data_IF_214771609423
#
_entry.id   IF_214771609423
#
_cell.length_a   1.000
_cell.length_b   1.000
_cell.length_c   1.000
_cell.angle_alpha   90.00
_cell.angle_beta   90.00
_cell.angle_gamma   90.00
#
_symmetry.space_group_name_H-M   'P 1'
#
loop_
_entity.id
_entity.type
_entity.pdbx_description
1 polymer ?
#
# COMPACT_ATOMS: atom_id res chain seq x y z
N UNK A 1 8.03 29.95 -73.33
CA UNK A 1 8.15 28.27 -72.49
C UNK A 1 8.38 28.58 -71.00
N UNK A 2 7.70 27.75 -69.99
CA UNK A 2 8.04 27.50 -68.52
C UNK A 2 8.21 26.16 -68.39
N UNK A 3 9.50 26.25 -68.17
CA UNK A 3 10.19 25.13 -66.86
C UNK A 3 9.22 25.09 -65.45
N UNK A 4 8.79 23.48 -65.70
CA UNK A 4 8.16 23.07 -64.06
C UNK A 4 9.66 22.50 -63.44
N UNK A 5 9.59 23.05 -61.97
CA UNK A 5 10.45 22.88 -61.23
C UNK A 5 9.81 21.57 -60.08
N UNK A 6 10.42 20.52 -60.11
CA UNK A 6 9.44 19.45 -58.97
C UNK A 6 10.42 19.09 -58.13
N UNK A 7 10.25 20.05 -56.78
CA UNK A 7 10.74 19.89 -55.42
C UNK A 7 10.15 19.05 -55.08
N UNK A 8 11.27 17.84 -55.37
CA UNK A 8 10.81 16.11 -54.44
C UNK A 8 11.38 16.55 -53.32
N UNK A 9 10.19 16.46 -52.30
CA UNK A 9 10.12 16.36 -50.94
C UNK A 9 11.09 15.55 -50.50
N UNK A 10 12.47 14.99 -50.20
CA UNK A 10 12.93 13.71 -49.46
C UNK A 10 12.78 13.88 -48.26
N UNK A 11 12.18 12.91 -47.81
CA UNK A 11 12.05 12.88 -46.20
C UNK A 11 13.29 13.08 -45.13
N UNK A 12 14.06 14.13 -44.99
CA UNK A 12 15.29 14.88 -44.33
C UNK A 12 15.71 13.68 -43.32
N UNK A 13 16.56 12.68 -43.14
CA UNK A 13 16.76 11.86 -42.31
C UNK A 13 16.70 12.48 -41.01
N UNK A 14 16.45 12.45 -39.38
CA UNK A 14 16.05 12.57 -38.88
C UNK A 14 17.33 12.32 -37.67
N UNK A 15 18.67 13.09 -37.92
CA UNK A 15 20.03 13.42 -37.40
C UNK A 15 19.50 13.39 -36.11
N UNK A 16 20.48 12.18 -35.22
CA UNK A 16 20.24 11.37 -33.74
C UNK A 16 21.50 12.17 -33.42
N UNK A 17 22.06 13.33 -33.30
CA UNK A 17 22.54 13.69 -32.70
C UNK A 17 23.13 13.76 -31.09
N UNK A 18 23.83 13.08 -30.59
CA UNK A 18 23.92 12.28 -28.90
C UNK A 18 23.58 13.52 -27.97
N UNK A 19 23.74 15.32 -29.16
CA UNK A 19 23.46 16.21 -28.12
C UNK A 19 22.11 16.51 -28.43
N UNK A 20 21.44 15.81 -28.84
CA UNK A 20 19.56 15.70 -28.51
C UNK A 20 19.13 15.08 -28.15
N UNK A 21 19.73 13.88 -27.87
CA UNK A 21 19.17 12.90 -26.81
C UNK A 21 19.41 13.19 -25.35
N UNK A 22 20.54 14.09 -24.94
CA UNK A 22 20.99 14.12 -23.56
C UNK A 22 20.02 15.41 -23.50
N UNK A 23 19.48 16.40 -24.19
CA UNK A 23 18.46 17.33 -24.12
C UNK A 23 17.47 16.95 -24.14
N UNK A 24 16.86 15.85 -24.41
CA UNK A 24 15.85 15.29 -24.34
C UNK A 24 15.84 14.43 -23.07
N UNK A 25 16.44 13.91 -22.15
CA UNK A 25 16.73 13.08 -20.75
C UNK A 25 16.68 14.17 -20.03
N UNK A 26 17.41 15.16 -20.50
CA UNK A 26 17.19 16.16 -18.91
C UNK A 26 16.09 17.37 -19.50
N UNK A 27 14.77 17.10 -20.19
CA UNK A 27 14.05 17.62 -20.38
C UNK A 27 13.02 16.74 -20.09
N UNK A 28 13.22 15.29 -19.76
CA UNK A 28 12.06 14.52 -18.98
C UNK A 28 12.22 14.52 -17.52
N UNK A 29 13.41 14.11 -17.19
CA UNK A 29 13.64 14.36 -15.76
C UNK A 29 13.15 16.12 -14.79
N UNK A 30 13.16 16.76 -15.80
CA UNK A 30 12.37 17.91 -15.28
C UNK A 30 11.53 18.00 -15.37
N UNK A 31 10.55 17.20 -15.77
CA UNK A 31 9.25 16.80 -16.05
C UNK A 31 9.00 16.22 -15.00
N UNK A 32 9.70 14.96 -14.64
CA UNK A 32 9.71 13.68 -13.56
C UNK A 32 9.22 14.40 -12.10
N UNK A 33 10.73 15.34 -12.05
CA UNK A 33 10.42 16.33 -10.97
C UNK A 33 9.51 17.52 -10.62
N UNK A 34 8.89 18.26 -11.88
CA UNK A 34 7.72 18.88 -11.64
C UNK A 34 6.47 17.78 -11.32
N UNK A 35 6.32 16.66 -11.57
CA UNK A 35 5.05 15.86 -11.26
C UNK A 35 5.47 14.86 -9.44
N UNK A 36 6.57 14.47 -9.07
CA UNK A 36 6.69 14.72 -7.53
C UNK A 36 6.66 15.74 -7.00
N UNK A 37 7.19 17.01 -7.17
CA UNK A 37 7.00 17.99 -6.66
C UNK A 37 5.49 18.02 -6.40
N UNK A 38 4.42 18.06 -7.66
CA UNK A 38 3.07 18.67 -7.52
C UNK A 38 2.62 17.36 -7.02
N UNK A 39 2.94 15.79 -6.62
CA UNK A 39 2.99 15.30 -5.88
C UNK A 39 2.11 15.59 -4.01
N UNK A 40 3.83 16.22 -4.01
CA UNK A 40 4.04 16.34 -2.38
C UNK A 40 3.26 17.15 -2.45
N UNK A 41 3.01 18.48 -3.18
CA UNK A 41 2.09 19.66 -2.47
C UNK A 41 0.55 18.60 -3.12
N UNK A 42 0.35 18.20 -3.16
CA UNK A 42 -1.03 17.78 -3.04
C UNK A 42 -1.00 16.88 -1.61
N UNK A 43 -0.06 16.44 -1.67
CA UNK A 43 0.22 15.19 -0.36
C UNK A 43 -0.29 15.78 1.53
N UNK A 44 0.49 17.09 1.08
CA UNK A 44 0.44 17.95 2.62
C UNK A 44 -0.52 19.25 2.58
N UNK A 45 -1.55 19.30 1.43
CA UNK A 45 -2.91 20.01 1.54
C UNK A 45 -1.49 21.45 0.92
N UNK A 46 -0.61 21.76 0.53
CA UNK A 46 0.27 22.60 0.29
C UNK A 46 -0.19 23.66 -1.20
N UNK A 47 0.00 25.00 -1.01
CA UNK A 47 -0.48 25.73 -2.50
C UNK A 47 0.47 25.62 -3.52
N UNK A 48 0.15 25.92 -4.74
CA UNK A 48 0.95 25.63 -5.56
C UNK A 48 2.18 26.72 -5.60
N UNK A 49 1.86 27.86 -4.83
CA UNK A 49 2.95 29.38 -4.70
C UNK A 49 3.90 29.11 -3.63
N UNK A 50 3.90 27.74 -3.00
CA UNK A 50 4.35 27.67 -1.28
C UNK A 50 6.12 27.43 -2.19
N UNK A 51 7.10 28.21 -2.01
CA UNK A 51 8.89 28.04 -2.12
C UNK A 51 8.93 26.35 -1.78
N UNK A 52 9.60 26.20 -2.63
CA UNK A 52 10.20 24.42 -2.37
C UNK A 52 10.61 23.92 -1.50
N UNK A 53 11.56 25.44 -0.10
CA UNK A 53 11.71 24.61 1.11
C UNK A 53 11.01 25.06 2.24
N UNK A 54 9.72 26.02 2.29
CA UNK A 54 8.96 25.87 3.03
C UNK A 54 7.90 24.28 2.50
N UNK A 55 7.70 23.79 1.44
CA UNK A 55 7.19 22.95 0.83
C UNK A 55 7.75 21.46 1.94
N UNK A 56 9.33 21.87 1.93
CA UNK A 56 10.14 20.46 2.33
C UNK A 56 9.25 20.74 4.21
N UNK A 57 10.05 21.79 4.82
CA UNK A 57 9.41 21.66 6.01
C UNK A 57 7.76 21.18 6.16
N UNK A 58 6.86 21.83 5.36
CA UNK A 58 5.38 21.37 5.69
C UNK A 58 5.48 19.60 5.64
N UNK A 59 6.23 19.02 4.50
CA UNK A 59 6.37 17.34 4.73
C UNK A 59 6.95 17.09 6.01
N UNK A 60 7.86 17.50 6.46
CA UNK A 60 8.86 17.19 7.69
C UNK A 60 7.78 17.39 8.94
N UNK A 61 6.90 17.70 9.03
CA UNK A 61 6.02 17.99 9.71
C UNK A 61 4.83 16.62 9.83
N UNK A 62 4.15 16.96 8.59
CA UNK A 62 3.19 15.81 8.35
C UNK A 62 3.96 14.26 8.20
N UNK A 63 5.00 14.63 7.62
CA UNK A 63 5.75 12.88 8.52
C UNK A 63 5.46 13.26 10.13
N UNK A 64 5.95 13.64 10.49
CA UNK A 64 5.77 13.83 11.97
C UNK A 64 4.28 12.78 12.98
N UNK A 65 3.72 14.22 12.22
CA UNK A 65 1.94 13.88 12.47
C UNK A 65 1.72 12.31 12.06
N UNK A 66 2.24 12.27 10.89
CA UNK A 66 1.48 10.69 10.71
C UNK A 66 2.25 9.71 11.69
N UNK A 67 3.64 10.22 11.98
CA UNK A 67 4.02 9.24 12.87
C UNK A 67 3.55 9.43 14.20
N UNK A 68 2.84 10.09 14.82
CA UNK A 68 2.65 10.73 15.91
C UNK A 68 1.22 9.59 15.93
N UNK A 69 0.15 9.86 14.76
CA UNK A 69 -1.14 9.28 14.79
C UNK A 69 -0.92 7.53 15.26
N UNK A 70 0.26 6.69 14.45
CA UNK A 70 0.54 5.54 13.79
C UNK A 70 1.34 5.35 15.49
N UNK A 71 1.78 5.84 16.40
CA UNK A 71 2.18 5.73 17.71
C UNK A 71 1.46 5.84 18.71
N UNK A 72 -0.07 6.83 18.65
CA UNK A 72 -1.19 7.14 19.81
C UNK A 72 -2.08 5.74 19.42
N UNK A 73 -1.83 5.46 18.30
CA UNK A 73 -2.96 4.12 18.01
C UNK A 73 -2.22 2.73 18.47
N UNK A 74 -2.17 3.11 20.12
CA UNK A 74 -1.82 1.61 20.29
C UNK A 74 -3.39 1.14 20.68
N UNK A 75 -4.08 -0.09 20.81
CA UNK A 75 -5.42 -0.46 20.73
C UNK A 75 -6.23 0.50 21.35
N UNK A 76 -6.79 1.37 20.79
CA UNK A 76 -7.94 1.62 21.83
C UNK A 76 -9.04 0.53 21.74
N UNK A 77 -9.51 0.45 23.08
CA UNK A 77 -10.03 -1.13 23.77
C UNK A 77 -11.46 -1.41 22.38
N UNK A 78 -10.97 -2.69 22.35
CA UNK A 78 -12.38 -3.37 21.56
C UNK A 78 -13.47 -3.01 22.69
N UNK A 79 -14.40 -2.30 22.03
CA UNK A 79 -15.70 -2.21 23.06
C UNK A 79 -16.05 -3.15 23.77
N UNK A 80 -16.11 -2.82 25.00
CA UNK A 80 -16.13 -4.19 26.55
C UNK A 80 -17.18 -5.25 25.69
N UNK A 81 -18.10 -4.60 25.07
CA UNK A 81 -19.51 -5.27 24.92
C UNK A 81 -19.06 -6.37 23.66
N UNK A 82 -18.27 -6.05 22.83
CA UNK A 82 -17.92 -6.73 21.42
C UNK A 82 -16.67 -8.00 22.21
N UNK A 83 -15.95 -7.83 23.43
CA UNK A 83 -15.01 -8.58 24.24
C UNK A 83 -16.01 -9.96 25.03
N UNK A 84 -17.02 -9.04 25.75
CA UNK A 84 -17.86 -9.75 26.16
C UNK A 84 -18.60 -11.02 25.38
N UNK A 85 -18.91 -10.60 23.78
CA UNK A 85 -19.53 -11.45 23.11
C UNK A 85 -18.53 -12.40 22.32
N UNK A 86 -17.09 -12.15 22.14
CA UNK A 86 -15.86 -13.22 21.78
C UNK A 86 -15.63 -14.24 22.87
N UNK A 87 -15.94 -13.67 24.29
CA UNK A 87 -15.71 -14.74 25.22
C UNK A 87 -17.11 -15.90 25.62
N UNK A 88 -18.65 -15.06 25.20
CA UNK A 88 -19.66 -16.20 24.93
C UNK A 88 -19.48 -16.95 24.12
N UNK A 89 -18.53 -17.00 23.14
CA UNK A 89 -18.53 -18.37 22.27
C UNK A 89 -16.80 -18.98 22.49
N UNK A 90 -16.30 -18.46 23.56
CA UNK A 90 -15.57 -20.24 23.87
C UNK A 90 -15.92 -20.58 24.85
N UNK A 91 -17.07 -21.05 25.65
CA UNK A 91 -17.88 -22.03 26.44
C UNK A 91 -18.54 -22.87 25.79
N UNK A 92 -17.69 -23.59 25.09
CA UNK A 92 -17.74 -25.08 24.79
C UNK A 92 -17.22 -25.87 25.21
N UNK A 93 -17.76 -26.31 26.25
CA UNK A 93 -16.96 -27.11 27.46
C UNK A 93 -17.02 -28.26 26.87
N UNK A 94 -15.88 -29.15 26.98
CA UNK A 94 -15.27 -30.58 26.26
C UNK A 94 -15.94 -31.81 27.32
N UNK A 95 -16.81 -31.97 27.06
CA UNK A 95 -17.90 -33.17 27.72
C UNK A 95 -16.78 -33.91 28.86
N UNK A 96 -17.12 -34.17 29.83
CA UNK A 96 -16.20 -34.48 30.98
C UNK A 96 -16.47 -36.23 30.95
N UNK A 97 -15.32 -36.61 31.30
CA UNK A 97 -15.06 -38.40 31.24
C UNK A 97 -15.73 -39.20 32.02
N UNK A 98 -16.84 -39.81 31.67
CA UNK A 98 -18.05 -40.74 32.80
C UNK A 98 -16.94 -41.58 33.40
N UNK A 99 -16.49 -41.44 34.44
CA UNK A 99 -16.06 -42.36 35.08
C UNK A 99 -16.86 -42.85 36.28
N UNK A 100 -16.88 -44.37 36.89
CA UNK A 100 -17.80 -45.08 37.64
C UNK A 100 -18.52 -46.31 36.89
N UNK A 101 -18.74 -46.98 36.71
CA UNK A 101 -18.78 -47.98 38.41
C UNK A 101 -18.24 -49.41 37.56
N UNK A 102 -17.96 -50.41 39.03
CA UNK A 102 -18.03 -51.92 38.99
C UNK A 102 -19.27 -52.52 38.96
N UNK A 103 -19.94 -53.73 38.87
CA UNK A 103 -19.12 -54.68 38.47
C UNK A 103 -19.94 -55.85 37.52
N UNK A 104 -19.84 -56.94 37.20
CA UNK A 104 -19.35 -58.44 38.56
C UNK A 104 -19.24 -59.11 37.19
N UNK A 105 -19.08 -60.44 38.16
CA UNK A 105 -18.65 -61.98 37.40
C UNK A 105 -20.31 -62.49 36.49
N UNK A 106 -19.66 -63.40 35.24
CA UNK A 106 -20.14 -64.64 35.23
C UNK A 106 -19.20 -65.36 34.04
N UNK A 107 -18.36 -66.32 34.05
CA UNK A 107 -17.78 -67.60 33.04
C UNK A 107 -18.12 -68.87 33.72
N UNK A 108 -19.34 -69.07 32.68
CA UNK A 108 -18.71 -70.47 31.67
C UNK A 108 -19.38 -70.98 30.82
N UNK A 109 -18.18 -71.44 29.64
CA UNK A 109 -18.62 -72.88 28.45
C UNK A 109 -19.62 -72.31 27.51
N UNK A 110 -19.54 -72.72 26.35
CA UNK A 110 -18.81 -73.99 25.72
C UNK A 110 -18.59 -74.43 24.21
N UNK A 111 -18.11 -75.18 23.75
CA UNK A 111 -17.50 -75.32 22.74
C UNK A 111 -18.33 -75.33 21.35
N UNK A 112 -17.78 -75.15 20.55
CA UNK A 112 -17.30 -76.29 19.01
C UNK A 112 -16.36 -76.18 18.16
#
# INVERSE_FOLDING_TARGET
>A
MKTMSYRTSEPRPKSLSPQRTIRKEKAEERKEKKKVEATLRRLVGSSEDTDQCELIYQIMSYIKELQQQLNEEEPSSVPADLDALFSSFSTVEPPQPIESDKENATVPAKTV
#
